data_IF_703627067566
#
_entry.id   IF_703627067566
#
_cell.length_a   1.000
_cell.length_b   1.000
_cell.length_c   1.000
_cell.angle_alpha   90.00
_cell.angle_beta   90.00
_cell.angle_gamma   90.00
#
_symmetry.space_group_name_H-M   'P 1'
#
loop_
_entity.id
_entity.type
_entity.pdbx_description
1 polymer ?
#
# COMPACT_ATOMS: atom_id res chain seq x y z
N UNK A 1 11.95 25.69 4.95
CA UNK A 1 13.47 25.74 6.11
C UNK A 1 12.76 23.86 6.69
N UNK A 2 11.52 24.17 7.40
CA UNK A 2 11.82 22.79 8.01
C UNK A 2 11.22 21.50 7.49
N UNK A 3 11.21 21.65 6.54
CA UNK A 3 10.41 20.62 5.26
C UNK A 3 11.98 19.94 4.92
N UNK A 4 13.07 20.54 4.31
CA UNK A 4 13.83 20.23 4.08
C UNK A 4 14.80 19.74 5.30
N UNK A 5 15.13 20.13 6.58
CA UNK A 5 15.24 19.81 7.61
C UNK A 5 15.10 18.10 7.77
N UNK A 6 13.67 17.98 7.77
CA UNK A 6 12.87 16.36 8.43
C UNK A 6 13.57 15.34 7.13
N UNK A 7 13.49 16.17 6.15
CA UNK A 7 14.04 15.48 4.83
C UNK A 7 15.15 14.81 5.09
N UNK A 8 15.99 15.29 5.56
CA UNK A 8 17.42 15.42 5.12
C UNK A 8 18.28 14.73 6.71
N UNK A 9 17.39 15.12 8.18
CA UNK A 9 18.11 14.90 9.22
C UNK A 9 17.71 13.48 9.15
N UNK A 10 18.51 12.40 9.61
CA UNK A 10 18.41 10.76 10.05
C UNK A 10 18.12 11.15 11.58
N UNK A 11 17.95 10.19 12.28
CA UNK A 11 17.90 9.40 13.77
C UNK A 11 18.45 8.01 13.89
N UNK A 12 19.25 7.82 14.81
CA UNK A 12 19.18 6.78 14.74
C UNK A 12 18.05 5.97 15.96
N UNK A 13 17.88 4.98 15.74
CA UNK A 13 17.23 3.52 16.53
C UNK A 13 17.45 3.95 17.70
N UNK A 14 16.84 3.86 19.11
CA UNK A 14 17.05 4.00 20.06
C UNK A 14 15.88 3.79 21.13
N UNK A 15 16.57 2.93 22.32
CA UNK A 15 15.27 2.84 23.07
C UNK A 15 14.45 3.47 23.40
N UNK A 16 14.23 4.61 24.02
CA UNK A 16 13.54 6.55 23.98
C UNK A 16 12.51 6.28 22.87
N UNK A 17 12.81 7.05 21.73
CA UNK A 17 12.50 6.01 20.52
C UNK A 17 11.07 5.11 20.64
N UNK A 18 12.10 4.29 20.21
CA UNK A 18 10.90 2.81 20.20
C UNK A 18 10.00 2.98 21.00
N UNK A 19 10.39 3.11 22.36
CA UNK A 19 9.62 3.50 23.80
C UNK A 19 8.26 4.64 23.11
N UNK A 20 8.52 5.66 23.09
CA UNK A 20 7.27 6.46 22.28
C UNK A 20 6.51 5.75 21.06
N UNK A 21 7.30 5.13 20.09
CA UNK A 21 6.92 4.41 18.95
C UNK A 21 5.58 3.88 19.29
N UNK A 22 6.00 2.57 20.28
CA UNK A 22 4.98 1.69 20.89
C UNK A 22 4.06 1.74 21.44
N UNK A 23 3.91 3.51 22.81
CA UNK A 23 3.14 3.83 23.19
C UNK A 23 2.19 4.60 22.07
N UNK A 24 2.60 4.89 20.94
CA UNK A 24 1.62 5.49 20.24
C UNK A 24 0.91 4.52 19.47
N UNK A 25 1.25 3.69 19.41
CA UNK A 25 0.54 2.11 18.45
C UNK A 25 1.12 2.05 17.18
N UNK A 26 2.36 2.09 16.76
CA UNK A 26 2.77 1.97 15.76
C UNK A 26 4.83 1.43 15.84
N UNK A 27 4.79 0.69 15.23
CA UNK A 27 5.92 -0.20 15.11
C UNK A 27 7.44 0.46 15.48
N UNK A 28 8.26 -0.09 15.96
CA UNK A 28 9.99 0.45 16.19
C UNK A 28 10.35 0.01 15.17
N UNK A 29 11.74 1.08 15.18
CA UNK A 29 12.50 1.12 14.07
C UNK A 29 14.32 0.70 14.59
N UNK A 30 14.41 -0.53 13.85
CA UNK A 30 15.31 -1.37 14.16
C UNK A 30 17.00 -0.49 13.99
N UNK A 31 16.72 0.12 12.92
CA UNK A 31 18.00 1.20 12.66
C UNK A 31 17.70 2.25 12.50
N UNK A 32 18.57 3.08 12.03
CA UNK A 32 18.32 4.94 11.58
C UNK A 32 17.59 5.01 10.59
N UNK A 33 16.59 5.95 10.91
CA UNK A 33 15.04 6.60 10.03
C UNK A 33 15.52 8.21 9.48
N UNK A 34 14.46 8.37 8.63
CA UNK A 34 14.00 9.87 8.85
C UNK A 34 13.11 10.36 9.59
N UNK A 35 13.48 11.68 9.66
CA UNK A 35 12.30 12.65 10.71
C UNK A 35 11.08 12.45 9.76
N UNK A 36 11.08 12.92 8.64
CA UNK A 36 10.01 12.74 7.88
C UNK A 36 8.86 11.77 7.60
N UNK A 37 10.19 10.20 7.41
CA UNK A 37 9.35 9.12 7.49
C UNK A 37 8.38 8.34 8.56
N UNK A 38 9.09 9.19 10.16
CA UNK A 38 8.26 8.92 11.31
C UNK A 38 6.73 9.83 11.12
N UNK A 39 7.18 10.66 10.79
CA UNK A 39 6.36 12.12 10.72
C UNK A 39 4.94 11.73 9.72
N UNK A 40 5.08 10.75 8.80
CA UNK A 40 4.25 10.49 7.75
C UNK A 40 3.25 9.89 8.38
N UNK A 41 3.81 9.06 9.82
CA UNK A 41 3.05 7.74 10.25
C UNK A 41 1.57 8.57 11.03
N UNK A 42 0.11 7.83 10.95
CA UNK A 42 -0.86 8.95 11.69
C UNK A 42 -0.53 8.95 13.03
N UNK A 43 -0.15 8.30 13.61
CA UNK A 43 0.18 8.32 14.99
C UNK A 43 0.97 9.15 15.72
N UNK A 44 2.02 10.00 15.03
CA UNK A 44 3.14 10.47 15.44
C UNK A 44 2.85 11.88 14.87
N UNK A 45 3.17 12.55 16.43
CA UNK A 45 2.82 14.07 15.69
C UNK A 45 4.57 14.82 16.01
N UNK A 46 4.40 15.78 15.15
CA UNK A 46 6.22 16.48 15.36
C UNK A 46 6.42 16.64 16.85
N UNK A 47 5.71 17.46 17.48
CA UNK A 47 5.66 17.30 19.02
C UNK A 47 6.62 15.77 19.88
N UNK A 48 6.55 14.79 19.49
CA UNK A 48 6.77 13.95 19.56
C UNK A 48 8.20 13.68 19.67
N UNK A 49 8.62 14.03 18.01
CA UNK A 49 9.69 13.79 17.32
C UNK A 49 10.75 15.12 17.83
N UNK A 50 10.28 15.79 17.98
CA UNK A 50 11.15 16.89 18.47
C UNK A 50 12.04 16.99 19.40
N UNK A 51 12.64 16.06 20.56
CA UNK A 51 13.00 15.60 21.49
C UNK A 51 14.60 14.56 20.45
N UNK A 52 14.03 13.92 19.83
CA UNK A 52 15.01 13.32 19.32
C UNK A 52 15.22 14.18 17.74
N UNK A 53 14.95 15.35 17.48
CA UNK A 53 15.54 16.18 16.57
C UNK A 53 16.46 17.00 16.73
N UNK A 54 18.02 16.68 16.44
CA UNK A 54 19.24 17.52 16.89
C UNK A 54 18.90 19.19 16.43
N UNK A 55 18.10 19.30 14.92
CA UNK A 55 18.27 20.53 13.87
C UNK A 55 17.15 20.93 14.69
N UNK A 56 15.79 21.09 15.71
CA UNK A 56 14.45 21.48 16.11
C UNK A 56 14.76 22.90 15.53
N UNK A 57 14.55 23.98 15.14
CA UNK A 57 14.33 25.07 15.06
C UNK A 57 13.50 26.02 15.27
N UNK A 58 13.10 25.42 16.74
CA UNK A 58 12.12 25.93 17.08
C UNK A 58 11.02 27.01 17.25
N UNK A 59 10.09 26.32 16.76
CA UNK A 59 9.35 27.59 14.54
C UNK A 59 7.84 27.54 15.90
N UNK A 60 7.05 28.52 15.78
CA UNK A 60 5.67 28.12 15.99
C UNK A 60 4.88 27.42 16.14
N UNK A 61 4.56 26.97 17.22
CA UNK A 61 3.14 25.91 17.28
C UNK A 61 2.57 25.87 16.08
N UNK A 62 2.06 26.87 15.84
CA UNK A 62 0.98 26.86 14.65
C UNK A 62 1.84 26.81 13.15
N UNK A 63 3.36 26.96 12.72
CA UNK A 63 3.99 26.79 11.66
C UNK A 63 4.14 25.21 11.91
N UNK A 64 4.62 24.53 12.95
CA UNK A 64 4.79 22.91 13.07
C UNK A 64 4.01 22.35 12.88
N UNK A 65 2.32 22.59 13.50
CA UNK A 65 1.23 22.48 12.92
C UNK A 65 0.71 22.25 11.54
N UNK A 66 1.40 23.15 10.58
CA UNK A 66 1.04 23.28 9.23
C UNK A 66 1.77 22.56 8.61
N UNK A 67 3.51 21.90 9.11
CA UNK A 67 4.11 21.33 8.47
C UNK A 67 3.76 19.69 8.79
N UNK A 68 3.17 19.43 10.23
CA UNK A 68 2.90 17.90 10.14
C UNK A 68 1.59 18.32 9.17
N UNK A 69 0.82 18.78 9.39
CA UNK A 69 -0.30 18.22 8.20
C UNK A 69 -0.60 18.50 7.02
N UNK A 70 0.80 19.33 6.32
CA UNK A 70 1.44 18.88 5.10
C UNK A 70 2.16 17.50 4.61
N UNK A 71 2.63 16.79 5.65
CA UNK A 71 3.43 16.08 5.08
C UNK A 71 2.43 14.68 5.55
N UNK A 72 1.34 14.71 6.40
CA UNK A 72 0.35 13.56 6.44
C UNK A 72 -0.41 13.59 5.44
N UNK A 73 -0.83 15.11 4.96
CA UNK A 73 -1.71 15.26 3.52
C UNK A 73 -1.35 14.46 2.53
N UNK A 74 0.20 14.84 2.19
CA UNK A 74 0.78 14.29 1.20
C UNK A 74 1.02 12.64 0.90
N UNK A 75 1.53 12.54 2.34
CA UNK A 75 0.88 10.90 2.58
C UNK A 75 -0.30 10.13 2.09
N UNK A 76 -1.15 10.87 2.64
CA UNK A 76 -2.52 10.38 2.14
C UNK A 76 -2.81 10.64 0.53
N UNK A 77 -2.68 11.89 -0.23
CA UNK A 77 -2.26 11.37 -1.38
C UNK A 77 -2.18 10.83 -2.39
N UNK A 78 -0.25 9.92 -1.92
CA UNK A 78 0.02 9.49 -2.31
C UNK A 78 -0.20 7.84 -2.27
N UNK A 79 -1.11 7.13 -1.35
CA UNK A 79 -1.88 5.95 -0.94
C UNK A 79 -2.84 6.32 -1.79
N UNK A 80 -3.89 8.18 -1.88
CA UNK A 80 -5.31 7.51 -3.08
C UNK A 80 -4.69 6.90 -4.45
N UNK A 81 -3.58 7.72 -5.12
CA UNK A 81 -2.80 8.00 -5.96
C UNK A 81 -2.27 6.16 -6.53
N UNK A 82 -1.92 5.50 -5.48
CA UNK A 82 -1.20 4.06 -5.77
C UNK A 82 -2.85 3.38 -6.03
N UNK A 83 -3.28 3.62 -4.95
CA UNK A 83 -5.08 2.72 -5.18
C UNK A 83 -5.57 2.66 -6.41
N UNK A 84 -5.85 4.30 -6.92
CA UNK A 84 -6.18 4.63 -8.19
C UNK A 84 -5.17 3.78 -9.58
N UNK A 85 -4.01 3.46 -9.15
CA UNK A 85 -2.71 2.81 -9.90
C UNK A 85 -3.24 1.45 -9.87
N UNK A 86 -3.41 0.88 -9.08
CA UNK A 86 -3.88 -0.42 -8.78
C UNK A 86 -4.96 -0.58 -9.54
N UNK A 87 -6.05 -0.14 -9.22
CA UNK A 87 -7.33 -0.35 -9.53
C UNK A 87 -7.43 -0.46 -11.13
N UNK A 88 -6.65 0.90 -11.79
CA UNK A 88 -6.37 0.89 -13.39
C UNK A 88 -5.34 -0.23 -14.27
N UNK A 89 -4.69 -1.27 -13.18
CA UNK A 89 -4.36 -2.08 -13.71
C UNK A 89 -4.69 -3.23 -13.57
N UNK A 90 -6.07 -3.17 -12.84
CA UNK A 90 -7.28 -4.33 -13.02
C UNK A 90 -8.12 -3.85 -14.36
N UNK A 91 -8.43 -2.94 -14.31
CA UNK A 91 -9.20 -2.78 -15.59
C UNK A 91 -8.33 -3.05 -17.03
N UNK A 92 -7.43 -2.86 -16.94
CA UNK A 92 -6.21 -3.01 -18.25
C UNK A 92 -5.82 -4.72 -18.65
N UNK A 93 -6.05 -5.42 -17.19
CA UNK A 93 -5.93 -7.21 -17.31
C UNK A 93 -7.50 -7.77 -17.68
N UNK A 94 -7.36 -7.97 -18.98
CA UNK A 94 -8.53 -8.21 -20.09
C UNK A 94 -8.74 -9.95 -19.76
N UNK A 95 -9.93 -10.27 -19.54
CA UNK A 95 -9.98 -11.80 -19.39
C UNK A 95 -10.62 -12.16 -20.48
N UNK A 96 -9.83 -13.35 -21.60
CA UNK A 96 -10.50 -13.82 -22.50
C UNK A 96 -11.62 -14.72 -22.11
N UNK A 97 -12.59 -14.14 -23.46
CA UNK A 97 -13.86 -14.76 -23.53
C UNK A 97 -14.37 -16.27 -23.22
N UNK A 98 -13.28 -16.85 -23.84
CA UNK A 98 -13.65 -18.30 -23.90
C UNK A 98 -12.97 -19.05 -22.78
N UNK A 99 -12.55 -18.57 -21.55
CA UNK A 99 -12.19 -18.88 -20.27
C UNK A 99 -13.07 -19.53 -19.71
N UNK A 100 -12.57 -20.76 -18.95
CA UNK A 100 -13.77 -21.74 -18.19
C UNK A 100 -13.14 -21.62 -16.46
N UNK A 101 -13.98 -20.58 -15.98
CA UNK A 101 -14.01 -20.53 -14.84
C UNK A 101 -14.14 -21.58 -13.47
N UNK A 102 -14.44 -22.77 -14.03
CA UNK A 102 -15.22 -23.44 -13.59
C UNK A 102 -13.67 -24.72 -13.04
N UNK A 103 -12.67 -24.61 -13.97
CA UNK A 103 -11.37 -25.34 -13.43
C UNK A 103 -10.11 -24.96 -12.81
N UNK A 104 -10.34 -23.37 -12.85
CA UNK A 104 -9.50 -22.44 -11.97
C UNK A 104 -9.22 -22.75 -10.49
N UNK A 105 -7.99 -23.06 -9.86
CA UNK A 105 -7.84 -23.46 -8.73
C UNK A 105 -7.72 -22.02 -8.00
N UNK A 106 -8.32 -22.30 -6.60
CA UNK A 106 -8.44 -21.04 -5.54
C UNK A 106 -9.53 -20.20 -5.80
N UNK A 107 -10.68 -20.36 -6.64
CA UNK A 107 -11.87 -19.65 -7.23
C UNK A 107 -12.95 -20.62 -6.39
N UNK A 108 -13.84 -19.76 -5.56
CA UNK A 108 -14.62 -20.19 -4.41
C UNK A 108 -16.26 -20.36 -5.36
N UNK A 109 -16.44 -21.47 -4.82
CA UNK A 109 -17.71 -22.16 -6.07
C UNK A 109 -18.51 -21.17 -6.32
N UNK A 110 -19.05 -20.03 -5.36
CA UNK A 110 -19.84 -18.88 -5.58
C UNK A 110 -19.29 -17.98 -6.89
N UNK A 111 -17.93 -17.45 -6.75
CA UNK A 111 -17.63 -16.75 -7.20
C UNK A 111 -17.16 -17.29 -8.82
N UNK A 112 -16.88 -18.82 -9.54
CA UNK A 112 -16.69 -19.49 -10.40
C UNK A 112 -18.45 -19.44 -11.25
N UNK A 113 -19.12 -19.14 -10.18
CA UNK A 113 -20.43 -19.60 -10.85
C UNK A 113 -21.27 -17.67 -11.13
N UNK A 114 -20.67 -17.14 -10.23
CA UNK A 114 -20.88 -15.65 -10.77
C UNK A 114 -20.13 -15.04 -12.35
N UNK A 115 -18.91 -15.69 -12.30
CA UNK A 115 -17.68 -14.98 -13.48
C UNK A 115 -18.42 -16.09 -14.88
N UNK A 116 -19.01 -17.07 -14.42
CA UNK A 116 -18.83 -17.89 -15.64
C UNK A 116 -20.40 -17.29 -15.86
N UNK A 117 -21.29 -16.75 -15.48
CA UNK A 117 -22.76 -16.24 -15.80
C UNK A 117 -22.13 -15.10 -16.47
N UNK A 118 -21.82 -13.51 -15.68
CA UNK A 118 -21.38 -12.67 -16.24
C UNK A 118 -20.68 -12.42 -17.41
N UNK A 119 -19.43 -13.15 -17.13
CA UNK A 119 -18.29 -13.13 -18.17
C UNK A 119 -17.79 -11.95 -18.17
N UNK A 120 -17.01 -11.50 -17.37
CA UNK A 120 -16.42 -9.57 -17.32
C UNK A 120 -15.30 -9.77 -18.10
N UNK A 121 -15.20 -8.63 -18.85
CA UNK A 121 -14.35 -8.34 -19.73
C UNK A 121 -12.94 -8.20 -19.56
N UNK A 122 -12.69 -7.40 -17.89
CA UNK A 122 -11.46 -7.67 -17.44
C UNK A 122 -11.34 -7.79 -15.99
N UNK A 123 -9.97 -7.89 -15.06
CA UNK A 123 -9.95 -8.54 -13.94
C UNK A 123 -11.06 -6.97 -12.37
N UNK A 124 -10.88 -5.73 -13.44
CA UNK A 124 -11.88 -4.61 -12.40
C UNK A 124 -13.15 -4.79 -12.78
N UNK A 125 -13.58 -5.77 -13.18
CA UNK A 125 -15.46 -5.56 -13.27
C UNK A 125 -15.68 -6.88 -12.65
N UNK A 126 -14.70 -8.31 -12.82
CA UNK A 126 -14.48 -8.78 -11.94
C UNK A 126 -14.60 -9.53 -10.44
N UNK A 127 -13.73 -7.84 -9.66
CA UNK A 127 -14.13 -7.46 -8.55
C UNK A 127 -15.12 -7.08 -8.06
N UNK A 128 -15.85 -6.19 -9.36
CA UNK A 128 -16.87 -6.04 -8.64
C UNK A 128 -17.94 -6.22 -8.44
N UNK A 129 -18.07 -7.98 -8.84
CA UNK A 129 -19.18 -8.58 -8.83
C UNK A 129 -19.58 -9.21 -7.41
N UNK A 130 -20.46 -9.26 -7.28
CA UNK A 130 -20.50 -9.29 -5.72
C UNK A 130 -21.08 -10.64 -5.56
N UNK A 131 -20.22 -11.08 -4.51
CA UNK A 131 -19.91 -12.82 -4.55
C UNK A 131 -18.08 -13.13 -5.42
N UNK A 132 -17.51 -11.79 -5.41
CA UNK A 132 -16.08 -12.18 -5.86
C UNK A 132 -15.64 -11.53 -4.82
N UNK A 133 -14.15 -11.99 -4.23
CA UNK A 133 -13.66 -11.64 -3.53
C UNK A 133 -12.23 -10.89 -3.74
N UNK A 134 -11.64 -9.93 -3.03
CA UNK A 134 -10.16 -9.87 -3.77
C UNK A 134 -9.20 -11.19 -3.39
N UNK A 135 -9.77 -12.15 -2.53
CA UNK A 135 -9.42 -13.77 -3.01
C UNK A 135 -9.42 -13.94 -4.30
N UNK A 136 -10.49 -14.24 -5.25
CA UNK A 136 -10.92 -14.46 -6.23
C UNK A 136 -10.02 -13.70 -7.17
N UNK A 137 -10.14 -12.58 -7.26
CA UNK A 137 -9.34 -11.89 -8.33
C UNK A 137 -8.11 -12.21 -8.01
N UNK A 138 -7.34 -12.39 -7.19
CA UNK A 138 -5.63 -12.70 -6.95
C UNK A 138 -5.20 -14.16 -7.36
N UNK A 139 -6.68 -15.28 -7.53
CA UNK A 139 -6.64 -16.17 -8.13
C UNK A 139 -6.65 -16.21 -9.40
N UNK A 140 -7.67 -15.45 -9.76
CA UNK A 140 -7.79 -15.01 -11.25
C UNK A 140 -6.36 -14.52 -11.81
N UNK A 141 -5.70 -13.63 -11.09
CA UNK A 141 -4.47 -13.23 -11.58
C UNK A 141 -3.34 -14.19 -11.64
N UNK A 142 -3.41 -15.22 -10.69
CA UNK A 142 -2.63 -16.09 -10.73
C UNK A 142 -2.52 -17.46 -11.86
N UNK A 143 -3.86 -17.32 -12.03
CA UNK A 143 -4.18 -18.34 -13.21
C UNK A 143 -3.76 -17.91 -14.47
N UNK A 144 -4.15 -16.36 -15.13
CA UNK A 144 -3.89 -15.64 -16.23
C UNK A 144 -1.82 -15.45 -16.31
N UNK A 145 -1.84 -15.80 -15.39
CA UNK A 145 0.01 -15.32 -15.50
C UNK A 145 0.42 -16.66 -15.49
N UNK A 146 0.36 -17.37 -15.31
CA UNK A 146 0.58 -18.89 -15.86
C UNK A 146 0.23 -19.32 -16.95
N UNK A 147 -1.06 -18.70 -17.47
CA UNK A 147 -1.61 -19.08 -18.63
C UNK A 147 -0.37 -18.55 -20.13
N UNK A 148 -0.08 -17.23 -19.97
CA UNK A 148 0.67 -16.49 -20.32
C UNK A 148 2.09 -16.84 -20.49
N UNK A 149 3.08 -17.65 -19.37
CA UNK A 149 3.81 -18.42 -19.59
C UNK A 149 3.95 -19.59 -20.57
N UNK A 150 4.29 -19.33 -21.96
CA UNK A 150 4.68 -21.07 -22.41
C UNK A 150 5.35 -21.22 -21.61
N UNK A 151 4.90 -22.88 -21.30
CA UNK A 151 6.28 -23.99 -20.75
C UNK A 151 6.51 -23.58 -21.63
N UNK A 152 7.71 -23.16 -20.52
CA UNK A 152 9.74 -22.81 -21.43
C UNK A 152 10.19 -24.40 -21.42
N UNK A 153 10.29 -24.80 -22.36
CA UNK A 153 10.44 -25.96 -22.80
C UNK A 153 11.64 -26.94 -21.91
N UNK A 154 11.00 -28.51 -21.12
CA UNK A 154 12.04 -28.88 -20.86
C UNK A 154 12.81 -29.39 -21.97
N UNK A 155 13.85 -28.24 -22.38
CA UNK A 155 14.75 -29.45 -23.35
C UNK A 155 15.72 -30.39 -21.98
N UNK A 156 15.51 -31.39 -22.60
CA UNK A 156 16.20 -32.45 -21.55
C UNK A 156 17.75 -32.73 -22.20
#
# INVERSE_FOLDING_TARGET
MLFRSLEKTGIPGSAALNDLLTARGTAPVADGCRLIDLLRRPQVSYEDLRPFDPADPNLPPAVREQVEITVKYEGYIRRQEKQVEEFEKLERRHLPPDMDYRHIQGLRLEAREKLAALRPENLGQAGRISGVSPADVAALMVYLHTRERPEGGKQA
#
